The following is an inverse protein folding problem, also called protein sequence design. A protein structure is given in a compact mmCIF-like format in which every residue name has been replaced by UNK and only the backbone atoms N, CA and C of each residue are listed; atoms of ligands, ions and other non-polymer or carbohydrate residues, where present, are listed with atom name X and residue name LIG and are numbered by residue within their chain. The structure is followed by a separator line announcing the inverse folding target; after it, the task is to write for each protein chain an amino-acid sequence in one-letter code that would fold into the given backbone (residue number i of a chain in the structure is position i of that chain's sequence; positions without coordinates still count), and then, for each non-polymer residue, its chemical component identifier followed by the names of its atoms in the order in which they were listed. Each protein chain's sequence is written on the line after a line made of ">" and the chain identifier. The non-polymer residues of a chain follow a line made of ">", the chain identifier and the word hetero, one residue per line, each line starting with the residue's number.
data_IF_036762113927
#
_entry.id   IF_036762113927
#
_cell.length_a   1.000
_cell.length_b   1.000
_cell.length_c   1.000
_cell.angle_alpha   90.00
_cell.angle_beta   90.00
_cell.angle_gamma   90.00
#
_symmetry.space_group_name_H-M   'P 1'
#
loop_
_entity.id
_entity.type
_entity.pdbx_description
1 polymer ?
#
# COMPACT_ATOMS: atom_id res chain seq x y z
N UNK A 1 1.06 24.40 7.62
CA UNK A 1 0.31 22.39 7.68
C UNK A 1 0.95 21.71 8.67
N UNK A 2 2.28 22.30 9.03
CA UNK A 2 2.30 21.28 10.20
C UNK A 2 2.17 21.07 11.41
N UNK A 3 1.03 21.86 12.00
CA UNK A 3 0.40 21.93 12.82
C UNK A 3 -0.74 20.75 12.82
N UNK A 4 -1.40 21.09 11.38
CA UNK A 4 -2.10 20.30 11.17
C UNK A 4 -2.37 18.86 11.27
N UNK A 5 -1.15 18.73 9.92
CA UNK A 5 -0.25 17.00 10.01
C UNK A 5 0.26 16.53 11.31
N UNK A 6 0.77 16.79 12.41
CA UNK A 6 1.39 16.56 13.60
C UNK A 6 -0.04 15.96 14.33
N UNK A 7 -1.71 17.05 14.43
CA UNK A 7 -2.85 16.90 15.05
C UNK A 7 -3.42 15.30 13.93
N UNK A 8 -3.24 15.11 12.99
CA UNK A 8 -3.72 14.14 12.69
C UNK A 8 -2.85 12.88 12.49
N UNK A 9 -1.66 12.95 12.58
CA UNK A 9 -0.62 11.49 12.75
C UNK A 9 -0.46 11.53 13.85
N UNK A 10 -0.86 12.15 15.13
CA UNK A 10 -0.61 11.84 16.78
C UNK A 10 -1.88 11.55 17.38
N UNK A 11 -3.04 11.39 16.82
CA UNK A 11 -4.43 11.22 17.40
C UNK A 11 -4.18 9.83 18.32
N UNK A 12 -4.64 9.86 19.37
CA UNK A 12 -4.62 9.00 20.20
C UNK A 12 -5.72 7.74 20.43
N UNK A 13 -5.40 6.45 20.68
CA UNK A 13 -6.57 5.32 20.56
C UNK A 13 -7.38 5.73 21.57
N UNK A 14 -7.84 6.57 22.36
CA UNK A 14 -8.15 7.25 23.09
C UNK A 14 -9.58 7.57 22.64
N UNK A 15 -9.45 8.28 21.47
CA UNK A 15 -10.33 8.98 20.83
C UNK A 15 -11.61 8.05 20.34
N UNK A 16 -12.38 8.42 19.93
CA UNK A 16 -13.63 7.76 19.34
C UNK A 16 -12.66 6.99 18.19
N UNK A 17 -13.18 5.48 17.70
CA UNK A 17 -13.24 4.88 16.28
C UNK A 17 -13.31 5.69 15.34
N UNK A 18 -14.28 6.94 15.01
CA UNK A 18 -14.84 7.62 13.59
C UNK A 18 -13.79 8.94 14.20
N UNK A 19 -13.22 9.19 14.82
CA UNK A 19 -12.24 10.26 14.82
C UNK A 19 -10.65 9.40 14.08
N UNK A 20 -10.22 8.46 14.72
CA UNK A 20 -9.39 7.71 14.39
C UNK A 20 -9.19 7.69 12.71
N UNK A 21 -10.08 7.27 12.55
CA UNK A 21 -10.70 6.72 10.80
C UNK A 21 -10.44 7.47 9.96
N UNK A 22 -10.89 8.65 10.68
CA UNK A 22 -11.35 9.78 9.80
C UNK A 22 -9.96 10.95 9.79
N UNK A 23 -9.18 10.73 10.37
CA UNK A 23 -7.65 10.86 10.79
C UNK A 23 -6.93 10.72 9.64
N UNK A 24 -6.67 8.92 9.19
CA UNK A 24 -6.96 8.57 8.48
C UNK A 24 -7.14 8.70 7.03
N UNK A 25 -8.51 8.70 6.87
CA UNK A 25 -8.75 9.54 5.51
C UNK A 25 -8.20 10.70 5.29
N UNK A 26 -8.35 11.79 6.16
CA UNK A 26 -7.66 13.21 5.65
C UNK A 26 -6.11 13.05 5.07
N UNK A 27 -5.49 12.40 5.43
CA UNK A 27 -4.37 11.85 4.88
C UNK A 27 -4.26 11.45 3.40
N UNK A 28 -4.84 10.87 2.93
CA UNK A 28 -5.36 10.36 1.66
C UNK A 28 -5.96 11.71 0.88
N UNK A 29 -7.08 12.28 1.40
CA UNK A 29 -7.43 13.40 0.96
C UNK A 29 -6.18 14.46 0.76
N UNK A 30 -5.90 14.65 1.75
CA UNK A 30 -4.24 15.79 1.50
C UNK A 30 -3.18 15.28 0.23
N UNK A 31 -3.31 13.71 0.16
CA UNK A 31 -2.21 13.76 -1.13
C UNK A 31 -2.95 13.91 -2.76
N UNK A 32 -4.13 13.79 -2.46
CA UNK A 32 -5.12 14.05 -3.41
C UNK A 32 -5.36 14.98 -3.75
N UNK A 33 -4.87 16.31 -3.14
CA UNK A 33 -5.44 17.78 -3.48
C UNK A 33 -4.19 18.38 -3.52
N UNK A 34 -3.12 17.79 -2.72
CA UNK A 34 -1.76 18.60 -2.21
C UNK A 34 -0.15 17.53 -2.27
N UNK A 35 -0.05 16.53 -3.64
CA UNK A 35 0.57 15.96 -3.57
C UNK A 35 2.34 16.99 -3.28
N UNK A 36 2.59 17.59 -4.28
CA UNK A 36 4.04 18.39 -3.87
C UNK A 36 4.37 18.60 -2.04
N UNK A 37 3.18 19.28 -1.36
CA UNK A 37 3.51 19.42 0.15
C UNK A 37 3.50 17.80 1.16
N UNK A 38 2.48 16.68 0.07
CA UNK A 38 2.70 15.96 1.20
C UNK A 38 4.31 14.74 0.99
N UNK A 39 4.72 14.67 -0.13
CA UNK A 39 6.11 14.41 -0.55
C UNK A 39 7.11 14.20 0.24
N UNK A 40 7.26 15.40 1.29
CA UNK A 40 8.06 15.58 2.29
C UNK A 40 7.68 15.19 3.36
N UNK A 41 6.56 14.85 3.60
CA UNK A 41 5.60 14.17 5.12
C UNK A 41 5.55 12.59 4.74
N UNK A 42 5.65 11.78 3.40
CA UNK A 42 5.25 11.06 3.15
C UNK A 42 5.94 10.04 4.22
N UNK A 43 6.63 10.31 4.08
CA UNK A 43 7.47 8.93 5.40
C UNK A 43 6.93 8.60 6.83
N UNK A 44 6.38 10.11 7.49
CA UNK A 44 5.37 10.21 8.54
C UNK A 44 4.58 9.49 8.40
N UNK A 45 3.61 10.18 7.35
CA UNK A 45 2.07 9.83 7.12
C UNK A 45 2.08 7.69 6.68
N UNK A 46 3.40 7.34 6.16
CA UNK A 46 3.09 5.90 6.26
C UNK A 46 3.34 5.17 7.82
N UNK A 47 4.59 5.63 8.64
CA UNK A 47 4.75 4.93 9.48
C UNK A 47 3.91 5.39 10.53
N UNK A 48 2.84 6.06 10.29
CA UNK A 48 1.34 6.78 11.07
C UNK A 48 0.36 5.93 10.90
N UNK A 49 0.03 5.42 9.92
CA UNK A 49 -0.39 4.41 9.36
C UNK A 49 -0.37 3.23 9.74
N UNK A 50 1.33 2.82 9.25
CA UNK A 50 1.47 1.12 9.73
C UNK A 50 1.21 1.23 11.35
N UNK A 51 1.61 1.91 12.18
CA UNK A 51 1.42 1.99 13.29
C UNK A 51 -0.24 1.79 14.00
N UNK A 52 -1.44 2.47 13.36
CA UNK A 52 -2.54 2.33 13.16
C UNK A 52 -3.12 0.82 12.65
N UNK A 53 -2.13 0.12 12.14
CA UNK A 53 -2.59 -1.06 11.87
C UNK A 53 -2.97 -2.35 13.15
N UNK A 54 -2.63 -1.79 14.41
CA UNK A 54 -2.44 -2.13 15.53
C UNK A 54 -3.64 -1.66 16.00
N UNK A 55 -4.91 -0.90 15.68
CA UNK A 55 -6.49 -0.53 16.31
C UNK A 55 -6.94 -1.47 16.13
N UNK A 56 -7.11 -1.40 17.79
CA UNK A 56 -8.25 -2.41 17.71
C UNK A 56 -9.64 -2.73 16.93
N UNK A 57 -10.00 -2.03 16.58
CA UNK A 57 -11.10 -1.69 15.43
C UNK A 57 -10.87 -2.04 13.85
N UNK A 58 -11.43 -2.86 13.19
CA UNK A 58 -11.15 -3.43 12.02
C UNK A 58 -11.34 -2.11 10.98
N UNK A 59 -12.40 -1.13 11.23
CA UNK A 59 -12.54 -0.09 10.24
C UNK A 59 -11.81 0.55 10.37
N UNK A 60 -10.80 0.95 11.60
CA UNK A 60 -9.86 1.34 11.29
C UNK A 60 -8.58 1.26 10.21
N UNK A 61 -8.49 -0.54 10.53
CA UNK A 61 -7.18 -0.71 9.73
C UNK A 61 -7.83 -0.95 8.21
N UNK A 62 -9.07 -1.12 8.04
CA UNK A 62 -9.08 -1.22 6.38
C UNK A 62 -9.54 0.48 6.21
N UNK A 63 -9.54 1.38 6.93
CA UNK A 63 -9.39 2.60 6.35
C UNK A 63 -7.40 2.92 6.23
N UNK A 64 -6.52 2.31 6.90
CA UNK A 64 -5.38 2.48 6.75
C UNK A 64 -5.22 1.40 5.33
N UNK A 65 -5.55 0.49 5.08
CA UNK A 65 -5.43 -0.11 3.74
C UNK A 65 -6.06 0.95 2.66
N UNK A 66 -7.16 1.46 2.52
CA UNK A 66 -8.02 2.11 1.56
C UNK A 66 -6.83 3.43 1.13
N UNK A 67 -6.07 3.90 2.60
CA UNK A 67 -5.42 5.03 2.53
C UNK A 67 -4.43 5.18 1.52
N UNK A 68 -3.92 3.57 2.23
CA UNK A 68 -2.26 3.78 1.30
C UNK A 68 -2.36 3.55 -0.63
N UNK A 69 -3.30 3.06 -0.80
CA UNK A 69 -3.90 3.00 -2.16
C UNK A 69 -4.25 4.60 -2.56
N UNK A 70 -4.90 5.19 -1.89
CA UNK A 70 -4.62 6.82 -2.58
C UNK A 70 -3.53 7.20 -2.77
N UNK A 71 -2.36 7.15 -1.48
CA UNK A 71 -1.30 7.97 -1.51
C UNK A 71 -0.73 6.90 -2.87
N UNK A 72 -0.32 6.01 -2.62
CA UNK A 72 0.44 5.03 -3.93
C UNK A 72 0.17 5.87 -5.48
N UNK A 73 -1.44 5.35 -4.99
CA UNK A 73 -1.53 6.27 -6.92
C UNK A 73 -1.90 7.48 -7.27
N UNK A 74 -1.49 8.33 -5.73
CA UNK A 74 -1.11 10.02 -5.97
C UNK A 74 0.50 10.87 -6.32
N UNK A 75 1.06 9.46 -5.79
CA UNK A 75 2.17 9.65 -5.62
C UNK A 75 3.50 8.98 -6.74
N UNK A 76 2.50 8.06 -7.25
CA UNK A 76 3.72 7.06 -8.21
C UNK A 76 3.65 7.62 -9.32
N UNK A 77 2.59 9.21 -9.90
CA UNK A 77 3.11 8.94 -11.52
C UNK A 77 4.48 9.84 -11.75
N UNK A 78 5.30 9.86 -10.72
CA UNK A 78 6.40 10.88 -11.39
C UNK A 78 7.59 9.64 -11.89
N UNK A 79 8.02 9.62 -13.45
CA UNK A 79 9.39 8.27 -13.49
C UNK A 79 10.48 8.68 -13.22
N UNK A 80 10.90 9.32 -12.62
CA UNK A 80 12.08 9.34 -12.20
C UNK A 80 12.34 9.38 -10.51
N UNK A 81 11.08 9.53 -9.64
CA UNK A 81 10.70 9.49 -8.13
C UNK A 81 10.17 8.03 -7.87
N UNK A 82 9.85 7.12 -8.50
CA UNK A 82 8.34 6.54 -8.16
C UNK A 82 9.30 5.37 -7.73
N UNK A 83 10.35 4.90 -7.97
CA UNK A 83 11.01 3.84 -7.45
C UNK A 83 11.10 4.40 -6.16
N UNK A 84 11.96 5.60 -5.30
CA UNK A 84 11.82 5.98 -4.43
C UNK A 84 10.70 6.03 -2.99
N UNK A 85 9.35 6.26 -3.79
CA UNK A 85 8.73 6.39 -3.40
C UNK A 85 7.64 4.92 -2.98
N UNK A 86 7.78 4.46 -3.80
CA UNK A 86 7.79 2.95 -4.04
C UNK A 86 8.34 2.48 -2.76
N UNK A 87 9.75 2.41 -2.49
CA UNK A 87 10.31 1.61 -1.33
C UNK A 87 9.75 2.51 -0.46
N UNK A 88 9.47 3.51 -0.08
CA UNK A 88 8.90 4.54 1.12
C UNK A 88 7.91 3.88 1.99
N UNK A 89 6.70 3.25 0.94
CA UNK A 89 5.72 2.17 1.19
C UNK A 89 6.05 1.21 1.51
N UNK A 90 6.59 0.30 0.96
CA UNK A 90 7.12 -1.28 1.31
C UNK A 90 8.26 -1.52 2.03
N UNK A 91 8.82 -1.10 2.38
CA UNK A 91 9.86 -0.86 3.23
C UNK A 91 9.21 -1.19 5.06
N UNK A 92 8.39 0.16 5.51
CA UNK A 92 8.33 -0.49 6.75
C UNK A 92 7.06 -1.05 7.00
N UNK A 93 6.22 -1.43 5.63
CA UNK A 93 5.03 -2.34 5.45
C UNK A 93 5.89 -4.20 5.92
N UNK A 94 6.63 -4.02 5.21
CA UNK A 94 7.87 -5.04 5.03
C UNK A 94 8.26 -5.53 6.95
N UNK A 95 9.11 -4.25 7.48
CA UNK A 95 8.79 -5.06 8.84
C UNK A 95 7.83 -4.91 9.60
N UNK A 96 6.92 -4.14 9.52
CA UNK A 96 5.33 -4.68 10.19
C UNK A 96 5.01 -6.13 9.67
N UNK A 97 5.12 -6.83 8.70
CA UNK A 97 4.71 -7.73 8.17
C UNK A 97 6.06 -9.11 8.85
N UNK A 98 6.91 -8.84 9.28
CA UNK A 98 7.54 -9.72 10.45
C UNK A 98 7.18 -9.76 11.58
N UNK A 99 6.24 -8.59 12.12
CA UNK A 99 5.91 -8.80 13.71
C UNK A 99 5.34 -10.20 14.04
N UNK A 100 5.29 -10.47 15.50
CA UNK A 100 4.32 -11.42 15.85
C UNK A 100 3.34 -11.15 16.38
N UNK A 101 2.48 -10.70 15.46
CA UNK A 101 1.05 -10.73 15.83
C UNK A 101 0.06 -10.24 14.40
N UNK A 102 -0.87 -11.46 14.56
CA UNK A 102 -1.81 -11.56 13.15
C UNK A 102 -2.47 -10.48 12.39
N UNK A 103 -2.66 -9.27 13.22
CA UNK A 103 -3.93 -8.51 12.79
C UNK A 103 -2.89 -7.18 12.22
N UNK A 104 -1.63 -7.21 12.86
CA UNK A 104 -0.59 -6.09 12.32
C UNK A 104 0.18 -7.14 10.61
N UNK A 105 0.25 -8.38 10.72
CA UNK A 105 0.87 -9.50 9.85
C UNK A 105 -0.21 -8.79 8.46
N UNK A 106 -1.70 -9.33 8.81
CA UNK A 106 -2.67 -9.26 8.06
C UNK A 106 -2.88 -7.86 7.38
N UNK A 107 -2.94 -6.67 8.50
CA UNK A 107 -2.97 -5.03 7.59
C UNK A 107 -2.28 -4.91 6.87
N UNK A 108 -0.59 -5.25 6.98
CA UNK A 108 0.71 -5.08 6.71
C UNK A 108 0.37 -5.67 4.71
N UNK A 109 0.15 -6.74 4.71
CA UNK A 109 -0.09 -7.94 3.94
C UNK A 109 -0.72 -6.79 3.05
N UNK A 110 -2.34 -6.53 3.23
CA UNK A 110 -2.97 -5.97 2.74
C UNK A 110 -2.73 -4.55 1.77
N UNK A 111 -2.21 -3.66 2.78
CA UNK A 111 -1.40 -2.47 2.76
C UNK A 111 -0.44 -2.68 1.40
N UNK A 112 0.43 -4.15 1.33
CA UNK A 112 1.58 -4.45 0.13
C UNK A 112 0.64 -4.17 -0.91
N UNK A 113 -0.28 -5.10 -0.95
CA UNK A 113 -1.58 -5.86 -2.04
C UNK A 113 -1.51 -4.45 -2.74
N UNK A 114 -2.36 -3.18 -1.72
CA UNK A 114 -3.35 -2.16 -2.00
C UNK A 114 -2.47 -1.29 -2.66
N UNK A 115 -1.02 -1.15 -2.41
CA UNK A 115 0.05 0.02 -2.58
C UNK A 115 0.50 -0.69 -4.29
N UNK A 116 0.65 -2.03 -4.81
CA UNK A 116 1.00 -2.19 -5.65
C UNK A 116 0.08 -2.73 -6.97
N UNK A 117 -1.01 -2.59 -6.30
CA UNK A 117 -2.83 -2.41 -7.30
C UNK A 117 -3.24 -0.85 -7.84
N UNK A 118 -2.17 -0.48 -6.41
CA UNK A 118 -2.64 1.59 -6.80
C UNK A 118 -1.24 1.84 -7.83
N UNK A 119 -0.32 1.16 -7.99
CA UNK A 119 1.16 1.66 -8.59
C UNK A 119 0.45 1.95 -9.60
N UNK A 120 1.21 2.80 -11.00
CA UNK A 120 1.46 2.82 -11.92
C UNK A 120 2.66 2.19 -12.90
N UNK A 121 2.50 1.11 -13.02
CA UNK A 121 3.71 0.30 -13.60
C UNK A 121 5.04 -0.11 -12.30
N UNK A 122 4.60 -0.95 -11.48
CA UNK A 122 5.59 -0.80 -9.83
C UNK A 122 6.29 -1.56 -10.52
N UNK A 123 7.59 -1.27 -9.51
CA UNK A 123 9.17 -1.91 -9.91
C UNK A 123 9.43 -3.15 -10.04
N UNK A 124 9.51 -3.84 -10.65
CA UNK A 124 9.77 -5.38 -11.26
C UNK A 124 10.54 -5.87 -10.08
N UNK A 125 11.81 -5.28 -10.19
CA UNK A 125 12.73 -5.88 -9.25
C UNK A 125 12.39 -6.14 -7.89
N UNK A 126 12.02 -4.77 -7.52
CA UNK A 126 11.29 -5.30 -6.11
C UNK A 126 10.31 -5.93 -6.02
N UNK A 127 9.21 -5.73 -7.13
CA UNK A 127 7.92 -7.27 -6.64
C UNK A 127 8.80 -8.58 -6.68
N UNK A 128 9.47 -9.21 -7.33
CA UNK A 128 10.52 -10.45 -6.97
C UNK A 128 11.24 -10.54 -6.19
N UNK A 129 11.62 -9.55 -5.46
CA UNK A 129 12.30 -9.58 -4.54
C UNK A 129 11.34 -9.49 -3.30
N UNK A 130 10.13 -9.22 -3.50
CA UNK A 130 8.65 -9.35 -2.59
C UNK A 130 8.51 -11.25 -2.37
N UNK A 131 8.17 -11.21 -3.46
CA UNK A 131 7.68 -12.43 -4.09
C UNK A 131 8.51 -13.44 -3.27
N UNK A 132 9.68 -13.69 -3.74
CA UNK A 132 10.55 -14.18 -3.08
C UNK A 132 10.54 -14.36 -1.44
N UNK A 133 10.56 -13.39 -0.79
CA UNK A 133 10.08 -13.35 0.42
C UNK A 133 9.28 -13.74 1.40
N UNK A 134 7.67 -13.38 0.68
CA UNK A 134 6.41 -13.96 0.61
C UNK A 134 6.64 -15.01 0.67
N UNK A 135 6.74 -15.83 -0.31
CA UNK A 135 7.01 -17.78 -0.02
C UNK A 135 7.76 -18.13 0.38
N UNK A 136 8.71 -17.29 1.13
CA UNK A 136 9.09 -17.58 2.81
C UNK A 136 8.54 -18.01 3.52
N UNK A 137 7.75 -16.93 3.80
CA UNK A 137 6.73 -16.73 5.16
C UNK A 137 5.62 -17.85 4.91
N UNK A 138 5.22 -18.06 3.72
CA UNK A 138 4.17 -18.85 3.95
C UNK A 138 4.73 -20.21 4.09
N UNK A 139 5.87 -20.56 4.30
CA UNK A 139 6.22 -21.81 4.86
C UNK A 139 6.51 -21.60 6.20
N UNK A 140 6.78 -20.77 6.32
CA UNK A 140 6.45 -21.03 8.40
C UNK A 140 5.47 -20.70 9.14
N UNK A 141 5.91 -22.44 9.73
CA UNK A 141 4.40 -22.15 10.46
C UNK A 141 4.47 -21.18 11.44
N UNK A 142 4.79 -20.22 12.43
CA UNK A 142 4.72 -19.41 13.10
C UNK A 142 4.28 -18.49 12.67
N UNK A 143 4.40 -18.31 10.95
CA UNK A 143 3.34 -16.69 10.27
C UNK A 143 1.98 -17.28 10.50
N UNK A 144 1.32 -16.14 10.90
CA UNK A 144 -0.47 -16.51 10.81
C UNK A 144 -1.01 -15.59 10.31
N UNK A 145 -0.42 -14.90 9.23
CA UNK A 145 -1.44 -14.41 8.18
C UNK A 145 -1.43 -14.73 6.82
N UNK A 146 -1.36 -16.01 6.93
CA UNK A 146 -1.30 -17.11 5.47
C UNK A 146 -2.20 -16.64 4.40
N UNK A 147 -3.45 -16.23 4.58
CA UNK A 147 -4.14 -16.00 3.89
C UNK A 147 -3.95 -14.50 2.99
N UNK A 148 -3.93 -13.67 4.25
CA UNK A 148 -3.59 -12.28 3.34
C UNK A 148 -2.38 -11.96 2.39
N UNK A 149 -1.07 -12.84 3.08
CA UNK A 149 -0.09 -12.93 1.91
C UNK A 149 -0.20 -14.01 0.32
N UNK A 150 -0.85 -15.13 0.59
CA UNK A 150 -1.76 -15.32 -0.45
C UNK A 150 -2.19 -14.58 -1.52
N UNK A 151 -3.02 -13.37 -1.01
CA UNK A 151 -3.65 -12.48 -1.58
C UNK A 151 -2.31 -11.34 -2.32
N UNK A 152 -1.65 -11.08 -1.30
CA UNK A 152 -0.50 -9.91 -1.75
C UNK A 152 0.78 -10.76 -2.72
N UNK A 153 0.36 -12.09 -2.72
CA UNK A 153 1.10 -12.45 -3.66
C UNK A 153 0.75 -12.55 -5.27
N UNK A 154 -0.91 -12.94 -5.07
CA UNK A 154 -1.54 -12.36 -6.46
C UNK A 154 -1.25 -11.00 -6.84
N UNK A 155 -1.11 -9.87 -6.28
CA UNK A 155 -1.33 -8.65 -6.66
C UNK A 155 0.21 -8.25 -7.19
N UNK A 156 1.36 -9.35 -6.39
CA UNK A 156 2.45 -8.94 -6.95
C UNK A 156 2.79 -9.32 -8.37
N UNK A 157 1.97 -11.00 -8.69
CA UNK A 157 2.02 -11.61 -9.94
C UNK A 157 1.49 -10.63 -10.81
N UNK A 158 0.56 -10.14 -10.54
CA UNK A 158 0.06 -9.40 -11.87
C UNK A 158 0.53 -7.50 -11.77
N UNK A 159 1.07 -7.26 -10.92
CA UNK A 159 2.12 -5.99 -11.35
C UNK A 159 2.90 -6.26 -11.51
N UNK A 160 3.66 -7.29 -12.21
CA UNK A 160 4.78 -7.59 -12.75
C UNK A 160 4.82 -7.38 -14.05
N UNK A 161 5.80 -6.57 -15.17
CA UNK A 161 5.73 -6.41 -16.61
C UNK A 161 5.88 -8.38 -16.97
N UNK A 162 5.87 -9.14 -16.70
CA UNK A 162 5.72 -10.34 -17.77
C UNK A 162 4.45 -10.79 -17.34
N UNK A 163 3.27 -10.02 -16.97
CA UNK A 163 1.70 -10.44 -16.87
C UNK A 163 1.01 -9.70 -17.80
N UNK A 164 1.37 -8.36 -17.61
CA UNK A 164 0.47 -6.76 -18.67
C UNK A 164 0.08 -8.24 -20.11
N UNK A 165 1.16 -8.38 -20.16
CA UNK A 165 1.05 -8.84 -21.81
C UNK A 165 0.08 -10.51 -22.14
N UNK A 166 -0.18 -10.44 -20.76
CA UNK A 166 -1.42 -11.30 -21.14
C UNK A 166 -2.55 -11.45 -21.21
N UNK A 167 -2.94 -10.45 -20.76
CA UNK A 167 -4.05 -9.60 -20.58
C UNK A 167 -4.55 -8.76 -21.95
N UNK A 168 -3.50 -7.74 -21.94
CA UNK A 168 -3.47 -6.75 -23.05
C UNK A 168 -3.10 -7.12 -24.52
N UNK A 169 -3.04 -8.86 -25.10
CA UNK A 169 -3.06 -9.13 -26.44
C UNK A 169 -4.55 -9.86 -26.31
N UNK A 170 -5.87 -9.74 -25.82
CA UNK A 170 -6.96 -9.85 -26.20
C UNK A 170 -7.93 -8.36 -26.36
N UNK A 171 -7.61 -6.86 -26.16
CA UNK A 171 -8.15 -6.18 -26.98
C UNK A 171 -7.41 -5.21 -27.97
N UNK A 172 -6.85 -5.97 -28.56
CA UNK A 172 -6.66 -5.22 -30.06
C UNK A 172 -7.63 -6.13 -31.20
N UNK A 173 -8.78 -5.77 -30.90
CA UNK A 173 -9.72 -5.94 -31.82
C UNK A 173 -8.83 -4.81 -33.07
N UNK A 174 -9.03 -5.45 -34.46
CA UNK A 174 -8.31 -4.85 -35.93
C UNK A 174 -9.57 -4.19 -35.85
N UNK A 175 -9.52 -2.46 -35.95
CA UNK A 175 -10.59 -1.89 -36.51
C UNK A 175 -10.15 -1.70 -38.19
N UNK A 176 -10.81 -2.48 -38.82
CA UNK A 176 -10.62 -2.35 -39.98
C UNK A 176 -11.03 -0.85 -40.86
N UNK A 177 -9.76 -0.19 -41.20
CA UNK A 177 -10.60 0.76 -42.11
C UNK A 177 -9.91 1.08 -43.45
N UNK A 178 -10.93 0.99 -44.06
CA UNK A 178 -11.24 1.55 -45.57
C UNK A 178 -10.84 -0.14 -46.56
N UNK A 179 -11.81 -0.08 -47.87
CA UNK A 179 -12.52 1.19 -48.75
C UNK A 179 -14.25 0.47 -48.95
#
# INVERSE_FOLDING_TARGET
>A
MAPFLSCILDTDLEQKTAVRKECIRLMGILATFHEGIVVPHLGKMVASIVKRLKDPDSVVREACVETMGVLASKLSDGEDESQGVFVVFVKPLFEALGEQNKQVQSGSAWCLARVIDSTNDPPGSILQRMLTRTIKLLKNPHFMAKPAVIELNRSIIQGGPNTKCFICCNDKHPRSSQE
#
